data_IF_301549758362
#
_entry.id   IF_301549758362
#
_cell.length_a   1.000
_cell.length_b   1.000
_cell.length_c   1.000
_cell.angle_alpha   90.00
_cell.angle_beta   90.00
_cell.angle_gamma   90.00
#
_symmetry.space_group_name_H-M   'P 1'
#
loop_
_entity.id
_entity.type
_entity.pdbx_description
1 polymer ?
#
# COMPACT_ATOMS: atom_id res chain seq x y z
N UNK A 1 0.81 -10.64 -5.31
CA UNK A 1 1.72 -11.88 -5.21
C UNK A 1 1.90 -12.19 -3.87
N UNK A 2 2.90 -11.99 -3.27
CA UNK A 2 3.51 -12.36 -1.70
C UNK A 2 2.13 -12.22 -1.07
N UNK A 3 1.15 -10.99 -0.90
CA UNK A 3 -0.36 -11.29 0.08
C UNK A 3 -1.25 -12.18 -0.33
N UNK A 4 -1.51 -12.49 -1.45
CA UNK A 4 -2.23 -13.60 -2.06
C UNK A 4 -1.69 -14.70 -1.70
N UNK A 5 -0.08 -15.37 -1.64
CA UNK A 5 -0.01 -16.67 -1.58
C UNK A 5 -0.05 -16.76 0.16
N UNK A 6 0.32 -16.08 1.53
CA UNK A 6 -0.24 -15.09 2.40
C UNK A 6 -1.80 -15.69 2.91
N UNK A 7 -2.53 -15.17 2.43
CA UNK A 7 -3.81 -15.19 2.02
C UNK A 7 -4.78 -16.46 2.23
N UNK A 8 -3.90 -17.25 0.83
CA UNK A 8 -4.06 -18.59 0.06
C UNK A 8 -3.51 -19.67 1.33
N UNK A 9 -2.64 -19.06 1.94
CA UNK A 9 -2.09 -20.40 2.89
C UNK A 9 -2.67 -20.13 3.93
N UNK A 10 -2.99 -19.19 4.22
CA UNK A 10 -4.13 -18.91 5.94
C UNK A 10 -5.04 -19.57 5.54
N UNK A 11 -5.85 -19.24 4.76
CA UNK A 11 -7.31 -20.19 4.51
C UNK A 11 -7.13 -21.26 4.14
N UNK A 12 -6.14 -21.75 3.86
CA UNK A 12 -6.33 -23.13 3.08
C UNK A 12 -5.72 -24.36 4.92
N UNK A 13 -4.41 -24.19 5.55
CA UNK A 13 -4.31 -24.40 6.55
C UNK A 13 -4.31 -23.66 7.92
N UNK A 14 -4.79 -22.57 8.34
CA UNK A 14 -5.16 -22.10 9.70
C UNK A 14 -6.31 -22.69 10.10
N UNK A 15 -6.16 -23.34 11.52
CA UNK A 15 -7.32 -23.74 11.94
C UNK A 15 -7.83 -22.89 13.62
N UNK A 16 -8.96 -23.31 13.76
CA UNK A 16 -9.24 -22.66 15.11
C UNK A 16 -8.15 -22.71 16.51
N UNK A 17 -8.10 -21.43 17.10
CA UNK A 17 -6.75 -21.96 17.65
C UNK A 17 -4.94 -21.81 17.32
N UNK A 18 -5.29 -22.47 15.53
CA UNK A 18 -3.80 -22.04 15.35
C UNK A 18 -3.63 -21.62 14.05
N UNK A 19 -3.00 -20.46 14.12
CA UNK A 19 -3.07 -19.25 13.13
C UNK A 19 -1.40 -19.03 12.56
N UNK A 20 -1.16 -20.44 11.88
CA UNK A 20 0.38 -20.96 11.69
C UNK A 20 0.87 -20.42 10.23
N UNK A 21 -0.05 -19.54 9.65
CA UNK A 21 0.30 -18.53 8.52
C UNK A 21 -0.33 -17.14 8.91
N UNK A 22 0.44 -16.20 9.44
CA UNK A 22 -0.26 -15.28 9.49
C UNK A 22 0.85 -13.51 9.54
N UNK A 23 1.04 -13.41 8.56
CA UNK A 23 1.95 -12.01 8.44
C UNK A 23 1.75 -11.22 7.22
N UNK A 24 2.04 -9.98 7.16
CA UNK A 24 1.99 -8.70 6.37
C UNK A 24 3.30 -9.01 5.25
N UNK A 25 2.67 -7.90 4.14
CA UNK A 25 3.56 -7.61 3.19
C UNK A 25 3.91 -6.45 3.05
N UNK A 26 5.02 -5.96 3.46
CA UNK A 26 5.24 -4.53 3.15
C UNK A 26 6.27 -4.25 1.94
N UNK A 27 5.53 -3.15 1.02
CA UNK A 27 6.23 -2.87 -0.02
C UNK A 27 6.74 -1.26 0.24
N UNK A 28 7.44 -0.85 -0.51
CA UNK A 28 7.93 0.28 -0.59
C UNK A 28 8.40 1.16 -1.82
N UNK A 29 7.11 1.76 -2.35
CA UNK A 29 7.80 2.21 -3.90
C UNK A 29 7.96 3.78 -3.87
N UNK A 30 8.15 4.41 -5.45
CA UNK A 30 8.33 5.56 -5.58
C UNK A 30 7.31 6.00 -6.55
N UNK A 31 7.40 7.45 -6.95
CA UNK A 31 6.55 8.15 -7.82
C UNK A 31 6.53 6.98 -9.17
N UNK A 32 7.97 6.43 -9.75
CA UNK A 32 8.22 5.80 -11.08
C UNK A 32 7.53 4.15 -11.05
N UNK A 33 7.18 3.76 -9.79
CA UNK A 33 6.93 2.72 -9.41
C UNK A 33 5.43 3.10 -9.88
N UNK A 34 4.71 4.27 -9.39
CA UNK A 34 2.85 4.13 -9.94
C UNK A 34 2.51 4.60 -11.13
N UNK A 35 3.74 5.15 -11.71
CA UNK A 35 3.45 5.48 -12.83
C UNK A 35 3.02 4.28 -14.34
N UNK A 36 3.89 3.37 -13.69
CA UNK A 36 4.40 2.11 -14.37
C UNK A 36 2.83 1.42 -14.43
N UNK A 37 2.34 1.11 -16.04
CA UNK A 37 0.99 0.12 -16.14
C UNK A 37 1.03 -1.29 -15.38
N UNK A 38 1.73 -1.80 -15.04
CA UNK A 38 1.46 -2.84 -14.12
C UNK A 38 1.55 -2.98 -13.19
N UNK A 39 1.72 -1.92 -11.90
CA UNK A 39 1.36 -1.30 -10.88
C UNK A 39 0.08 -0.93 -11.16
N UNK A 40 -0.30 -0.03 -11.80
CA UNK A 40 -1.85 -0.09 -11.56
C UNK A 40 -2.38 -1.47 -11.97
N UNK A 41 -2.73 -2.38 -12.96
CA UNK A 41 -3.04 -3.52 -12.80
C UNK A 41 -3.01 -4.60 -11.58
N UNK A 42 -1.97 -4.47 -10.79
CA UNK A 42 -1.10 -5.25 -10.01
C UNK A 42 -2.40 -4.61 -8.44
N UNK A 43 -2.27 -3.22 -8.28
CA UNK A 43 -2.95 -2.83 -7.23
C UNK A 43 -4.62 -2.38 -7.10
N UNK A 44 -5.01 -2.18 -8.92
CA UNK A 44 -6.71 -3.09 -9.10
C UNK A 44 -6.90 -4.64 -8.38
N UNK A 45 -6.24 -5.25 -9.30
CA UNK A 45 -6.19 -6.44 -8.79
C UNK A 45 -6.07 -6.72 -6.89
N UNK A 46 -5.49 -6.16 -6.31
CA UNK A 46 -5.07 -6.32 -5.19
C UNK A 46 -6.13 -5.74 -4.38
N UNK A 47 -6.97 -4.93 -4.85
CA UNK A 47 -8.10 -4.12 -4.37
C UNK A 47 -9.56 -4.68 -4.60
N UNK A 48 -9.67 -5.90 -5.39
CA UNK A 48 -10.29 -6.05 -6.38
C UNK A 48 -10.97 -7.53 -5.13
N UNK A 49 -9.32 -8.10 -4.74
CA UNK A 49 -9.28 -9.78 -3.62
C UNK A 49 -9.27 -8.99 -2.25
N UNK A 50 -9.42 -7.87 -2.34
CA UNK A 50 -9.75 -7.33 -0.61
C UNK A 50 -8.13 -7.91 0.11
N UNK A 51 -7.24 -7.82 -0.53
CA UNK A 51 -5.47 -8.01 0.47
C UNK A 51 -5.40 -7.17 1.24
N UNK A 52 -6.15 -7.37 2.70
CA UNK A 52 -5.59 -6.52 4.19
C UNK A 52 -4.37 -6.42 4.10
N UNK A 53 -3.67 -7.79 4.63
CA UNK A 53 -2.32 -7.76 4.82
C UNK A 53 -1.43 -7.33 3.85
N UNK A 54 -1.36 -6.35 2.77
CA UNK A 54 -0.54 -5.90 1.93
C UNK A 54 -0.71 -4.41 2.45
N UNK A 55 0.64 -3.54 2.50
CA UNK A 55 0.60 -2.38 3.15
C UNK A 55 1.63 -1.94 2.24
N UNK A 56 1.84 -0.50 1.06
CA UNK A 56 2.18 0.48 0.39
C UNK A 56 3.12 1.57 1.07
N UNK A 57 4.01 1.92 1.37
CA UNK A 57 4.87 3.03 2.09
C UNK A 57 4.89 3.45 0.22
N UNK A 58 4.21 4.70 -0.24
CA UNK A 58 4.95 5.50 -0.75
C UNK A 58 5.40 6.48 -0.74
N UNK A 59 6.74 6.71 -1.45
CA UNK A 59 7.67 7.94 -1.26
C UNK A 59 7.27 9.03 -1.61
N UNK A 60 6.51 9.66 -1.77
CA UNK A 60 6.07 11.19 -2.64
C UNK A 60 7.22 12.03 -2.28
N UNK A 61 8.25 12.54 -2.91
CA UNK A 61 9.23 13.22 -2.58
C UNK A 61 9.02 14.62 -4.11
N UNK A 62 8.18 14.29 -5.04
CA UNK A 62 8.12 15.07 -5.84
C UNK A 62 9.63 15.21 -7.07
N UNK A 63 10.10 13.90 -6.56
CA UNK A 63 11.05 13.87 -7.87
C UNK A 63 11.51 12.46 -8.90
N UNK A 64 11.41 12.74 -9.66
CA UNK A 64 12.32 11.69 -10.72
C UNK A 64 13.67 12.08 -11.54
N UNK A 65 14.20 11.20 -12.43
CA UNK A 65 15.09 11.16 -13.34
C UNK A 65 15.33 12.47 -14.13
N UNK A 66 14.02 13.19 -14.54
CA UNK A 66 14.07 13.85 -15.25
C UNK A 66 13.98 15.25 -14.72
N UNK A 67 13.46 15.38 -13.28
CA UNK A 67 13.54 16.04 -12.16
C UNK A 67 12.00 16.52 -11.92
N UNK A 68 11.32 17.68 -11.76
CA UNK A 68 10.21 17.31 -10.58
C UNK A 68 8.60 16.55 -11.27
N UNK A 69 8.25 15.47 -10.50
CA UNK A 69 6.97 14.93 -10.91
C UNK A 69 5.84 15.87 -12.02
N UNK A 70 5.89 17.08 -11.39
CA UNK A 70 5.10 17.82 -12.15
C UNK A 70 5.39 17.97 -13.61
N UNK A 71 6.43 17.50 -14.08
CA UNK A 71 6.41 17.43 -15.62
C UNK A 71 6.09 16.31 -16.26
N UNK A 72 5.60 15.31 -15.55
CA UNK A 72 4.85 14.07 -16.42
C UNK A 72 3.89 13.27 -15.66
N UNK A 73 3.57 13.99 -14.20
CA UNK A 73 2.90 12.93 -13.19
C UNK A 73 2.13 14.21 -11.76
N UNK A 74 0.99 13.98 -12.83
CA UNK A 74 0.10 15.17 -11.93
C UNK A 74 -0.89 14.88 -11.41
N UNK A 75 -1.47 13.53 -11.54
CA UNK A 75 -2.74 12.64 -10.63
C UNK A 75 -2.65 13.06 -9.48
N UNK A 76 -3.72 12.64 -9.15
CA UNK A 76 -4.26 11.89 -7.40
C UNK A 76 -4.16 10.73 -7.06
N UNK A 77 -2.85 10.55 -7.22
CA UNK A 77 -2.87 8.93 -6.62
C UNK A 77 -3.59 8.18 -5.25
N UNK A 78 -4.13 9.25 -4.41
CA UNK A 78 -4.79 8.65 -3.62
C UNK A 78 -6.37 8.57 -3.66
N UNK A 79 -6.63 9.19 -5.13
CA UNK A 79 -7.90 9.13 -5.49
C UNK A 79 -8.31 7.77 -6.21
N UNK A 80 -7.00 7.38 -6.93
CA UNK A 80 -6.85 6.14 -7.97
C UNK A 80 -6.85 5.27 -6.88
N UNK A 81 -6.23 5.34 -6.17
CA UNK A 81 -6.32 3.97 -4.99
C UNK A 81 -7.59 3.70 -4.57
N UNK A 82 -8.26 4.92 -4.15
CA UNK A 82 -9.45 4.67 -3.74
C UNK A 82 -10.23 3.91 -4.47
N UNK A 83 -10.23 4.45 -5.57
CA UNK A 83 -11.06 3.69 -6.99
C UNK A 83 -10.70 2.61 -6.70
N UNK A 84 -9.85 1.98 -6.30
CA UNK A 84 -8.92 0.75 -6.61
C UNK A 84 -9.74 -0.21 -5.67
N UNK A 85 -10.13 0.63 -4.45
CA UNK A 85 -10.70 0.03 -3.16
C UNK A 85 -9.43 0.02 -2.26
N UNK A 86 -8.94 0.30 -2.30
CA UNK A 86 -7.96 0.74 -0.70
C UNK A 86 -8.07 1.24 0.42
N UNK A 87 -7.54 1.55 1.04
CA UNK A 87 -7.37 2.17 2.45
C UNK A 87 -6.48 3.53 2.19
N UNK A 88 -6.28 4.50 1.99
CA UNK A 88 -5.41 5.76 1.84
C UNK A 88 -5.46 6.11 3.13
N UNK A 89 -4.04 6.59 3.40
CA UNK A 89 -3.43 6.98 4.97
C UNK A 89 -2.46 8.24 3.98
N UNK A 90 -2.52 9.80 4.15
CA UNK A 90 -0.90 10.57 3.94
C UNK A 90 -0.40 10.85 5.54
N UNK A 91 0.75 10.46 5.44
CA UNK A 91 1.62 11.15 6.25
C UNK A 91 2.37 12.42 5.77
N UNK A 92 2.45 13.50 6.41
CA UNK A 92 1.98 15.07 5.79
C UNK A 92 3.72 15.48 5.76
N UNK A 93 4.86 14.66 6.93
CA UNK A 93 5.93 15.04 7.46
C UNK A 93 6.90 13.73 7.82
N UNK A 94 6.99 13.04 6.81
CA UNK A 94 7.70 11.95 7.12
C UNK A 94 8.75 11.91 7.41
N UNK A 95 9.74 12.90 6.82
CA UNK A 95 11.27 13.59 7.69
C UNK A 95 11.20 13.34 8.71
N UNK A 96 10.42 14.32 9.41
CA UNK A 96 10.48 14.36 11.65
C UNK A 96 9.35 13.71 11.98
N UNK A 97 8.45 13.40 11.50
CA UNK A 97 7.38 12.98 11.87
C UNK A 97 6.69 11.45 12.33
N UNK A 98 7.62 10.73 13.14
CA UNK A 98 7.48 9.38 13.51
C UNK A 98 6.79 9.29 14.09
N UNK A 99 5.57 9.68 14.92
CA UNK A 99 4.58 9.90 15.42
C UNK A 99 3.56 9.77 14.29
N UNK A 100 3.35 9.66 13.56
CA UNK A 100 2.29 10.39 12.28
C UNK A 100 2.56 8.84 11.58
N UNK A 101 3.87 8.62 11.47
CA UNK A 101 4.18 7.58 10.42
C UNK A 101 3.74 5.89 11.44
N UNK A 102 3.99 5.93 12.52
CA UNK A 102 3.95 5.01 13.61
C UNK A 102 2.33 4.56 13.37
N UNK A 103 1.48 5.60 13.69
CA UNK A 103 -0.01 5.68 13.74
C UNK A 103 -0.58 5.38 12.33
N UNK A 104 0.42 5.78 11.17
CA UNK A 104 -0.48 5.39 9.98
C UNK A 104 0.24 3.76 9.79
N UNK A 105 1.00 2.99 10.33
CA UNK A 105 1.59 2.14 10.19
C UNK A 105 0.18 1.34 11.11
N UNK A 106 -0.24 1.69 12.20
CA UNK A 106 -1.18 0.85 13.29
C UNK A 106 -2.53 0.78 12.33
N UNK A 107 -2.65 1.93 11.44
CA UNK A 107 -4.09 1.99 11.21
C UNK A 107 -4.35 1.33 9.99
N UNK A 108 -3.18 1.02 9.30
CA UNK A 108 -3.22 0.21 7.82
C UNK A 108 -3.12 -1.74 8.45
N UNK A 109 -2.24 -1.70 9.99
CA UNK A 109 -2.89 -2.99 10.31
C UNK A 109 -4.04 -3.54 11.27
N UNK A 110 -5.13 -2.39 11.22
CA UNK A 110 -6.35 -2.46 11.54
C UNK A 110 -7.71 -2.64 10.41
N UNK A 111 -6.61 -2.07 8.94
CA UNK A 111 -7.51 -2.67 8.08
C UNK A 111 -7.55 -3.81 7.59
N UNK A 112 -8.65 -5.00 7.84
CA UNK A 112 -8.51 -6.24 7.17
C UNK A 112 -9.13 -6.36 6.00
N UNK A 113 -9.83 -5.78 5.73
CA UNK A 113 -10.72 -5.73 4.29
C UNK A 113 -10.29 -5.39 3.06
N UNK A 114 -9.14 -4.20 3.03
CA UNK A 114 -8.37 -3.70 2.14
C UNK A 114 -7.11 -3.21 2.27
N UNK A 115 -6.54 -3.57 1.10
CA UNK A 115 -5.20 -2.79 1.46
C UNK A 115 -4.88 -1.72 1.30
N UNK A 116 -3.17 -0.99 1.87
CA UNK A 116 -3.42 0.00 2.21
C UNK A 116 -2.26 0.95 1.50
N UNK A 117 -2.44 1.89 1.27
CA UNK A 117 -1.52 2.67 0.57
C UNK A 117 -1.12 4.10 1.93
N UNK A 118 -0.22 4.24 2.31
CA UNK A 118 0.44 5.09 3.03
C UNK A 118 1.11 5.83 2.16
N UNK A 119 0.62 7.07 1.86
CA UNK A 119 1.76 8.12 1.43
C UNK A 119 2.51 9.14 2.11
N UNK A 120 3.98 9.11 2.05
CA UNK A 120 4.65 9.76 2.61
C UNK A 120 5.34 10.78 2.14
N UNK A 121 5.10 11.89 2.72
CA UNK A 121 5.61 13.29 2.02
C UNK A 121 6.71 13.61 2.93
#
# INVERSE_FOLDING_TARGET
GMAMAEAHMAATFNKEGFAIVDHYTWVICGDGCLQEGISSEACSLAGHLGLGKLVVLYDDNKIQIDGGTDLAFTEDVCKRYEAYGWQTIHVADGDADYNSLAEAIVAAQRESLRPTLIKVT
#
